data_IF_053766944535
#
_entry.id   IF_053766944535
#
_cell.length_a   1.000
_cell.length_b   1.000
_cell.length_c   1.000
_cell.angle_alpha   90.00
_cell.angle_beta   90.00
_cell.angle_gamma   90.00
#
_symmetry.space_group_name_H-M   'P 1'
#
loop_
_entity.id
_entity.type
_entity.pdbx_description
1 polymer ?
#
# COMPACT_ATOMS: atom_id res chain seq x y z
N UNK A 1 40.24 -37.01 -18.46
CA UNK A 1 40.45 -37.26 -17.20
C UNK A 1 39.88 -36.73 -16.34
N UNK A 2 38.64 -38.01 -16.09
CA UNK A 2 38.44 -39.40 -15.37
C UNK A 2 38.58 -38.95 -13.87
N UNK A 3 37.69 -38.85 -12.87
CA UNK A 3 36.98 -39.64 -12.18
C UNK A 3 35.81 -39.40 -11.50
N UNK A 4 34.55 -39.23 -11.31
CA UNK A 4 33.42 -40.28 -11.52
C UNK A 4 33.67 -40.37 -9.38
N UNK A 5 32.78 -40.33 -8.63
CA UNK A 5 32.31 -40.44 -7.38
C UNK A 5 31.53 -40.74 -6.89
N UNK A 6 30.26 -41.93 -6.80
CA UNK A 6 29.28 -42.46 -6.75
C UNK A 6 29.26 -43.04 -5.18
N UNK A 7 28.08 -42.90 -4.44
CA UNK A 7 27.82 -43.77 -3.37
C UNK A 7 27.20 -42.83 -2.23
N UNK A 8 25.68 -43.56 -1.10
CA UNK A 8 24.87 -44.48 -1.33
C UNK A 8 23.34 -43.89 -0.34
N UNK A 9 22.55 -44.17 -0.50
CA UNK A 9 21.35 -44.64 -0.09
C UNK A 9 21.64 -45.48 1.13
N UNK A 10 20.71 -44.96 1.86
CA UNK A 10 20.44 -45.75 3.62
C UNK A 10 18.57 -45.32 3.76
N UNK A 11 17.81 -46.08 3.31
CA UNK A 11 16.77 -46.21 3.94
C UNK A 11 16.96 -46.80 5.22
N UNK A 12 15.99 -46.50 6.35
CA UNK A 12 15.42 -47.41 7.69
C UNK A 12 14.41 -46.92 8.10
N UNK A 13 12.90 -47.89 7.95
CA UNK A 13 11.90 -47.63 8.34
C UNK A 13 12.45 -48.53 9.64
N UNK A 14 11.18 -48.07 10.80
CA UNK A 14 10.50 -49.10 11.83
C UNK A 14 9.35 -48.33 12.38
N UNK A 15 8.52 -49.57 12.16
CA UNK A 15 7.10 -49.31 12.94
C UNK A 15 6.68 -49.61 14.23
N UNK A 16 5.73 -48.97 14.97
CA UNK A 16 4.41 -49.69 15.47
C UNK A 16 4.70 -49.50 17.12
N UNK A 17 3.83 -49.20 17.66
CA UNK A 17 2.12 -49.75 18.12
C UNK A 17 1.93 -48.82 19.05
N UNK A 18 0.74 -49.38 19.10
CA UNK A 18 -0.17 -49.82 20.13
C UNK A 18 -0.53 -49.52 20.93
N UNK A 19 -1.44 -48.94 22.10
CA UNK A 19 -2.56 -49.83 23.09
C UNK A 19 -3.21 -48.79 23.79
N UNK A 20 -4.47 -49.00 23.18
CA UNK A 20 -5.81 -48.54 23.84
C UNK A 20 -5.70 -49.02 25.24
N UNK A 21 -6.79 -48.28 26.44
CA UNK A 21 -7.73 -48.84 26.81
C UNK A 21 -8.63 -47.96 27.63
N UNK A 22 -9.71 -48.44 27.55
CA UNK A 22 -11.37 -47.99 28.04
C UNK A 22 -11.28 -48.42 29.45
N UNK A 23 -12.43 -47.40 29.96
CA UNK A 23 -13.66 -47.95 31.35
C UNK A 23 -13.60 -46.60 31.89
N UNK A 24 -14.47 -46.47 32.81
CA UNK A 24 -15.97 -46.53 33.02
C UNK A 24 -16.75 -45.81 33.63
N UNK A 25 -18.13 -45.70 33.69
CA UNK A 25 -19.30 -44.98 34.36
C UNK A 25 -18.92 -45.28 35.57
N UNK A 26 -19.49 -44.15 36.31
CA UNK A 26 -19.95 -44.30 38.02
C UNK A 26 -21.00 -43.11 38.19
N UNK A 27 -22.14 -43.00 38.30
CA UNK A 27 -23.22 -42.36 38.66
C UNK A 27 -23.32 -41.77 40.09
N UNK A 28 -24.04 -40.41 40.09
CA UNK A 28 -25.35 -40.26 41.37
C UNK A 28 -24.63 -39.86 42.71
N UNK A 29 -24.95 -38.98 43.50
CA UNK A 29 -26.20 -37.86 43.84
C UNK A 29 -26.00 -36.67 44.12
N UNK A 30 -26.71 -35.47 44.26
CA UNK A 30 -27.58 -34.89 45.11
C UNK A 30 -26.57 -34.13 46.05
N UNK A 31 -26.78 -33.12 46.17
CA UNK A 31 -27.30 -31.61 46.88
C UNK A 31 -26.72 -30.53 47.28
N UNK A 32 -27.97 -29.46 46.98
CA UNK A 32 -28.20 -28.14 47.33
C UNK A 32 -26.58 -27.26 48.17
N UNK A 33 -26.59 -26.15 47.25
CA UNK A 33 -26.79 -24.40 48.04
C UNK A 33 -25.73 -23.96 49.01
N UNK A 34 -24.70 -23.18 48.44
CA UNK A 34 -25.38 -21.55 48.63
C UNK A 34 -24.46 -20.46 47.63
N UNK A 35 -25.42 -19.17 48.07
CA UNK A 35 -24.91 -18.13 47.46
C UNK A 35 -23.51 -17.59 47.55
N UNK A 36 -22.48 -16.97 46.42
CA UNK A 36 -21.76 -15.86 46.60
C UNK A 36 -21.45 -15.67 45.42
N UNK A 37 -22.03 -14.42 45.31
CA UNK A 37 -21.85 -13.54 43.73
C UNK A 37 -20.04 -13.03 43.87
N UNK A 38 -19.63 -13.35 43.39
CA UNK A 38 -18.37 -12.53 42.64
C UNK A 38 -18.18 -12.36 41.39
N UNK A 39 -18.73 -11.33 41.29
CA UNK A 39 -18.87 -10.49 39.69
C UNK A 39 -17.58 -10.07 39.19
N UNK A 40 -16.53 -11.22 38.50
CA UNK A 40 -15.61 -11.27 37.86
C UNK A 40 -16.01 -10.93 36.43
N UNK A 41 -15.77 -9.77 36.45
CA UNK A 41 -15.32 -8.88 34.80
C UNK A 41 -14.26 -9.76 33.91
N UNK A 42 -15.48 -10.54 33.05
CA UNK A 42 -15.13 -10.64 32.07
C UNK A 42 -14.48 -10.16 31.28
N UNK A 43 -12.93 -10.27 31.39
CA UNK A 43 -12.08 -9.36 29.63
C UNK A 43 -12.81 -10.42 28.87
N UNK A 44 -13.45 -9.92 27.21
CA UNK A 44 -13.46 -10.53 26.48
C UNK A 44 -12.30 -11.23 25.94
N UNK A 45 -11.11 -11.90 25.86
CA UNK A 45 -10.05 -12.25 24.97
C UNK A 45 -11.37 -13.28 24.09
N UNK A 46 -10.94 -12.08 23.10
CA UNK A 46 -11.59 -12.34 21.41
C UNK A 46 -10.67 -13.93 21.21
N UNK A 47 -11.78 -14.84 20.60
CA UNK A 47 -11.21 -16.26 20.93
C UNK A 47 -10.33 -16.60 19.29
N UNK A 48 -9.14 -16.69 19.63
CA UNK A 48 -7.76 -17.28 18.52
C UNK A 48 -8.54 -17.74 17.30
N UNK A 49 -9.57 -18.64 17.31
CA UNK A 49 -10.11 -19.36 16.32
C UNK A 49 -10.95 -18.17 14.84
N UNK A 50 -10.70 -17.03 15.19
CA UNK A 50 -11.70 -16.57 14.19
C UNK A 50 -10.89 -14.92 13.73
N UNK A 51 -9.85 -15.46 13.36
CA UNK A 51 -8.85 -14.25 12.91
C UNK A 51 -8.37 -14.98 11.47
N UNK A 52 -8.44 -14.28 10.76
CA UNK A 52 -8.40 -14.16 9.01
C UNK A 52 -6.84 -14.64 8.61
N UNK A 53 -6.46 -15.39 7.67
CA UNK A 53 -4.85 -15.36 7.44
C UNK A 53 -4.30 -14.45 7.56
N UNK A 54 -4.12 -13.40 7.65
CA UNK A 54 -3.38 -11.94 7.21
C UNK A 54 -3.21 -11.69 8.39
N UNK A 55 -4.57 -11.63 9.62
CA UNK A 55 -4.36 -11.07 11.33
C UNK A 55 -3.90 -12.14 12.13
N UNK A 56 -3.62 -13.59 11.57
CA UNK A 56 -3.31 -14.59 11.92
C UNK A 56 -1.86 -14.54 12.28
N UNK A 57 -1.21 -14.66 10.98
CA UNK A 57 0.34 -14.48 10.55
C UNK A 57 0.80 -13.18 11.08
N UNK A 58 0.16 -11.93 11.27
CA UNK A 58 1.01 -10.41 12.08
C UNK A 58 0.94 -11.00 13.69
N UNK A 59 -0.26 -11.75 14.09
CA UNK A 59 -0.37 -12.18 15.39
C UNK A 59 1.19 -13.27 15.39
N UNK A 60 1.24 -13.93 15.00
CA UNK A 60 2.27 -15.41 14.75
C UNK A 60 3.60 -14.61 14.87
N UNK A 61 3.69 -13.28 13.80
CA UNK A 61 5.14 -12.79 13.59
C UNK A 61 5.41 -11.76 14.65
N UNK A 62 4.39 -10.82 14.98
CA UNK A 62 4.60 -9.81 15.49
C UNK A 62 5.25 -8.83 14.51
N UNK A 63 4.62 -8.49 12.92
CA UNK A 63 5.06 -7.84 12.61
C UNK A 63 3.67 -7.28 10.84
N UNK A 64 3.92 -6.54 10.79
CA UNK A 64 3.00 -6.28 8.90
C UNK A 64 3.91 -5.97 8.29
N UNK A 65 3.74 -6.19 7.07
CA UNK A 65 4.75 -6.22 6.10
C UNK A 65 3.83 -5.18 5.10
N UNK A 66 4.22 -4.69 5.03
CA UNK A 66 3.99 -2.97 4.26
C UNK A 66 4.59 -3.34 3.27
N UNK A 67 4.15 -3.58 1.69
CA UNK A 67 5.00 -2.71 0.64
C UNK A 67 4.28 -1.59 -0.12
N UNK A 68 5.51 -1.34 -0.51
CA UNK A 68 5.43 0.16 -1.03
C UNK A 68 6.51 0.47 -1.92
N UNK A 69 6.27 1.81 -2.68
CA UNK A 69 6.69 2.28 -3.95
C UNK A 69 7.42 3.69 -4.15
N UNK A 70 8.61 3.93 -2.81
CA UNK A 70 8.95 5.02 -2.86
C UNK A 70 9.57 6.08 -4.13
N UNK A 71 9.38 7.54 -3.65
CA UNK A 71 9.16 8.45 -5.13
C UNK A 71 7.79 8.62 -5.53
N UNK A 72 6.99 8.39 -4.33
CA UNK A 72 5.37 9.14 -4.94
C UNK A 72 5.29 10.01 -3.83
N UNK A 73 6.12 11.39 -3.28
CA UNK A 73 5.64 11.68 -2.79
C UNK A 73 4.38 12.74 -2.93
N UNK A 74 3.55 13.18 -1.68
CA UNK A 74 3.89 12.99 -0.36
C UNK A 74 3.08 11.39 0.31
N UNK A 75 3.19 10.34 -0.49
CA UNK A 75 2.23 9.50 -0.12
C UNK A 75 3.50 8.45 0.45
N UNK A 76 4.63 8.12 -0.29
CA UNK A 76 5.75 7.84 0.12
C UNK A 76 7.32 7.62 -0.33
N UNK A 77 7.96 7.87 0.27
CA UNK A 77 9.86 8.66 -0.24
C UNK A 77 10.15 8.43 1.09
N UNK A 78 11.55 7.95 0.74
CA UNK A 78 12.78 8.29 1.61
C UNK A 78 13.05 9.47 1.82
N UNK A 79 13.37 9.21 3.56
CA UNK A 79 13.75 10.54 4.52
C UNK A 79 15.12 10.23 3.90
N UNK A 80 15.90 11.10 3.44
CA UNK A 80 17.46 11.96 2.87
C UNK A 80 17.58 12.15 4.68
N UNK A 81 17.00 12.71 5.41
CA UNK A 81 17.92 13.43 6.12
C UNK A 81 18.03 11.93 7.36
N UNK A 82 17.03 11.30 7.41
CA UNK A 82 17.02 10.33 8.49
C UNK A 82 18.60 9.15 7.97
N UNK A 83 19.71 8.58 8.81
CA UNK A 83 20.50 8.24 8.49
C UNK A 83 19.78 6.50 8.39
N UNK A 84 19.04 6.13 8.48
CA UNK A 84 18.45 4.87 7.94
C UNK A 84 17.87 5.01 6.75
N UNK A 85 17.68 6.02 6.33
CA UNK A 85 16.89 6.72 4.61
C UNK A 85 15.65 5.67 5.18
N UNK A 86 14.80 5.98 6.13
CA UNK A 86 13.49 5.49 6.37
C UNK A 86 12.55 6.07 5.45
N UNK A 87 11.29 5.12 4.83
CA UNK A 87 10.45 5.71 3.84
C UNK A 87 9.22 6.14 4.98
N UNK A 88 8.77 7.67 5.05
CA UNK A 88 7.77 7.84 4.89
C UNK A 88 7.06 8.43 4.52
N UNK A 89 5.77 9.81 5.12
CA UNK A 89 4.85 10.00 3.91
C UNK A 89 2.96 9.69 4.28
N UNK A 90 2.53 9.92 4.32
CA UNK A 90 1.03 10.08 4.14
C UNK A 90 0.86 8.31 4.29
N UNK A 91 0.95 7.56 3.67
CA UNK A 91 1.02 6.27 3.49
C UNK A 91 1.53 5.53 4.42
N UNK A 92 2.55 6.07 5.26
CA UNK A 92 3.23 5.15 6.10
C UNK A 92 3.10 5.81 7.34
N UNK A 93 2.57 7.19 8.05
CA UNK A 93 1.69 7.42 8.98
C UNK A 93 0.37 6.71 8.78
N UNK A 94 0.07 6.19 8.30
CA UNK A 94 -1.41 5.44 7.92
C UNK A 94 -1.25 4.68 8.74
N UNK A 95 -0.25 3.83 7.98
CA UNK A 95 0.43 2.37 8.42
C UNK A 95 0.46 2.18 9.74
N UNK A 96 1.42 2.99 10.42
CA UNK A 96 1.50 3.33 11.88
C UNK A 96 0.15 3.53 12.82
N UNK A 97 -0.67 4.34 12.23
CA UNK A 97 -1.73 3.53 12.78
C UNK A 97 -3.00 2.48 12.81
N UNK A 98 -2.50 2.10 11.61
CA UNK A 98 -3.00 0.59 11.22
C UNK A 98 -2.00 -0.49 12.63
N UNK A 99 -0.90 0.23 12.43
CA UNK A 99 0.14 -0.79 13.55
C UNK A 99 -0.47 -0.99 15.16
N UNK A 100 -0.81 0.52 15.45
CA UNK A 100 -1.13 0.72 16.42
C UNK A 100 -2.45 0.16 16.74
N UNK A 101 -3.24 0.04 16.40
CA UNK A 101 -4.46 -1.05 16.22
C UNK A 101 -4.75 -2.10 16.37
N UNK A 102 -4.19 -2.47 15.14
CA UNK A 102 -3.79 -4.25 15.23
C UNK A 102 -3.19 -4.32 16.73
N UNK A 103 -1.85 -3.69 17.40
CA UNK A 103 -1.00 -4.20 18.74
C UNK A 103 -2.56 -4.31 19.52
N UNK A 104 -3.37 -3.18 19.70
CA UNK A 104 -4.43 -3.25 20.69
C UNK A 104 -5.33 -4.49 20.57
N UNK A 105 -6.00 -4.63 19.03
CA UNK A 105 -6.74 -6.02 18.44
C UNK A 105 -6.03 -6.72 19.12
N UNK A 106 -4.78 -7.58 18.92
CA UNK A 106 -4.14 -8.90 18.90
C UNK A 106 -3.61 -9.06 20.30
N UNK A 107 -3.57 -8.05 21.38
CA UNK A 107 -2.82 -8.07 22.21
C UNK A 107 -1.29 -8.27 21.88
N UNK A 108 -0.37 -8.49 20.88
CA UNK A 108 0.67 -7.97 20.76
C UNK A 108 1.43 -6.85 20.35
N UNK A 109 2.48 -7.01 20.78
CA UNK A 109 3.52 -5.62 19.46
C UNK A 109 3.43 -6.07 18.42
N UNK A 110 3.07 -5.52 17.61
CA UNK A 110 3.01 -5.45 15.90
C UNK A 110 4.29 -4.66 15.58
N UNK A 111 5.24 -4.74 15.10
CA UNK A 111 5.99 -3.69 14.33
C UNK A 111 5.92 -3.74 13.07
N UNK A 112 6.56 -2.32 12.25
CA UNK A 112 6.34 -2.04 10.87
C UNK A 112 7.93 -2.68 10.22
N UNK A 113 7.13 -3.69 9.26
CA UNK A 113 8.39 -4.09 8.00
C UNK A 113 8.09 -3.35 6.97
N UNK A 114 8.99 -2.97 6.45
CA UNK A 114 8.86 -2.15 5.14
C UNK A 114 9.50 -2.74 3.92
N UNK A 115 8.85 -3.32 2.81
CA UNK A 115 9.30 -3.86 1.75
C UNK A 115 8.90 -2.93 0.66
N UNK A 116 10.37 -2.00 0.34
CA UNK A 116 10.01 -0.73 -1.19
C UNK A 116 11.02 -1.30 -2.03
N UNK A 117 9.96 -1.63 -3.21
CA UNK A 117 10.30 -1.95 -4.24
C UNK A 117 9.25 -1.12 -5.46
N UNK A 118 9.27 -2.13 -6.57
CA UNK A 118 8.83 -1.46 -7.88
C UNK A 118 7.20 -1.45 -7.33
N UNK A 119 6.80 -0.33 -8.25
CA UNK A 119 4.91 -0.68 -8.29
C UNK A 119 4.11 -1.56 -8.40
N UNK A 120 5.30 -2.34 -9.50
CA UNK A 120 4.66 -3.54 -10.41
C UNK A 120 4.73 -4.45 -9.60
N UNK A 121 5.92 -5.03 -9.31
CA UNK A 121 6.20 -5.94 -8.05
C UNK A 121 5.66 -5.80 -6.96
N UNK A 122 5.17 -4.85 -6.25
CA UNK A 122 4.27 -4.27 -5.10
C UNK A 122 2.76 -5.07 -5.58
N UNK A 123 1.80 -4.86 -6.92
CA UNK A 123 1.11 -5.75 -6.88
C UNK A 123 1.18 -6.93 -7.31
N UNK A 124 2.16 -7.63 -7.74
CA UNK A 124 2.05 -9.16 -8.02
C UNK A 124 2.60 -9.75 -6.16
N UNK A 125 2.84 -8.94 -5.34
CA UNK A 125 3.12 -9.27 -4.09
C UNK A 125 2.29 -9.72 -3.29
N UNK A 126 1.20 -9.02 -3.62
CA UNK A 126 0.16 -8.64 -2.78
C UNK A 126 -1.13 -9.68 -3.32
N UNK A 127 -1.12 -9.74 -5.12
CA UNK A 127 -2.13 -10.93 -5.67
C UNK A 127 -1.51 -12.21 -5.18
N UNK A 128 -0.10 -12.51 -4.48
CA UNK A 128 0.18 -13.51 -4.34
C UNK A 128 0.41 -13.81 -3.50
N UNK A 129 -0.56 -12.56 -2.01
CA UNK A 129 -0.42 -13.02 -0.81
C UNK A 129 0.65 -13.13 0.46
N UNK A 130 2.02 -12.18 -0.71
CA UNK A 130 3.65 -12.41 -0.15
C UNK A 130 3.80 -11.28 0.98
N UNK A 131 2.62 -10.04 1.02
CA UNK A 131 2.89 -9.09 2.09
C UNK A 131 1.93 -9.17 2.54
N UNK A 132 1.35 -8.07 4.08
CA UNK A 132 0.28 -8.30 4.44
C UNK A 132 -0.68 -6.94 4.19
N UNK A 133 0.07 -5.72 3.60
CA UNK A 133 -1.12 -4.58 2.67
C UNK A 133 0.74 -3.93 2.23
N UNK A 134 -0.36 -3.45 1.08
CA UNK A 134 0.08 -2.35 -0.03
C UNK A 134 -0.49 -0.87 -0.18
N UNK A 135 0.74 -0.16 0.63
CA UNK A 135 0.51 1.25 1.12
C UNK A 135 1.04 1.97 -0.31
N UNK A 136 0.68 2.57 -1.30
CA UNK A 136 1.60 3.16 -2.41
C UNK A 136 0.40 4.12 -3.48
N UNK A 137 -0.08 4.95 -2.86
CA UNK A 137 -1.50 5.83 -3.31
C UNK A 137 -1.86 5.14 -4.45
N UNK A 138 -2.55 4.05 -3.86
CA UNK A 138 -3.08 2.99 -4.91
C UNK A 138 -4.34 3.21 -5.24
N UNK A 139 -5.08 3.18 -6.56
CA UNK A 139 -6.53 3.16 -7.42
C UNK A 139 -6.98 1.92 -7.13
N UNK A 140 -8.20 1.57 -6.53
CA UNK A 140 -9.02 0.70 -6.47
C UNK A 140 -9.80 0.46 -7.87
N UNK A 141 -9.03 0.44 -8.76
CA UNK A 141 -9.61 0.05 -10.78
C UNK A 141 -10.45 -1.78 -10.18
N UNK A 142 -10.98 -2.17 -10.80
CA UNK A 142 -12.04 -3.14 -11.20
C UNK A 142 -11.28 -4.14 -11.70
N UNK A 143 -10.33 -3.78 -12.33
CA UNK A 143 -8.85 -4.74 -12.93
C UNK A 143 -8.22 -5.77 -11.24
N UNK A 144 -7.85 -4.01 -10.84
CA UNK A 144 -7.42 -4.62 -9.61
C UNK A 144 -7.78 -5.58 -8.35
N UNK A 145 -9.05 -5.09 -8.35
CA UNK A 145 -10.24 -6.09 -7.73
C UNK A 145 -10.32 -7.12 -8.16
N UNK A 146 -10.09 -8.00 -8.85
CA UNK A 146 -9.96 -9.48 -9.34
C UNK A 146 -8.86 -9.97 -8.66
N UNK A 147 -7.92 -9.46 -8.67
CA UNK A 147 -6.68 -10.23 -7.54
C UNK A 147 -6.45 -10.07 -6.21
N UNK A 148 -7.06 -8.44 -5.78
CA UNK A 148 -6.95 -8.57 -4.17
C UNK A 148 -7.80 -7.40 -3.73
N UNK A 149 -8.11 -7.30 -2.69
CA UNK A 149 -9.28 -6.76 -1.91
C UNK A 149 -8.52 -5.25 -1.47
N UNK A 150 -9.88 -4.36 -1.33
CA UNK A 150 -9.46 -2.46 -1.25
C UNK A 150 -10.49 -2.32 0.10
N UNK A 151 -9.48 -1.03 0.70
CA UNK A 151 -10.12 -0.08 1.78
C UNK A 151 -11.24 0.30 1.37
N UNK A 152 -11.87 1.65 2.00
CA UNK A 152 -12.67 2.87 1.76
C UNK A 152 -11.75 3.89 1.24
N UNK A 153 -12.03 4.49 0.50
CA UNK A 153 -11.19 5.72 -0.28
C UNK A 153 -10.86 6.43 0.95
N UNK A 154 -9.73 6.32 1.31
CA UNK A 154 -9.17 7.33 2.27
C UNK A 154 -8.76 9.07 1.59
N UNK A 155 -8.64 8.98 0.34
CA UNK A 155 -8.11 9.99 -0.36
C UNK A 155 -8.74 10.25 -1.91
N UNK A 156 -9.32 11.51 -2.03
CA UNK A 156 -9.59 11.54 -4.04
C UNK A 156 -8.92 13.14 -4.33
N UNK A 157 -7.92 12.51 -5.25
CA UNK A 157 -7.23 13.60 -6.11
C UNK A 157 -7.65 13.67 -7.44
N UNK A 158 -6.93 14.85 -8.42
CA UNK A 158 -7.33 15.13 -9.91
C UNK A 158 -5.88 14.69 -10.52
N UNK A 159 -6.33 13.72 -11.74
CA UNK A 159 -4.92 13.62 -12.62
C UNK A 159 -5.18 15.13 -13.25
N UNK A 160 -3.33 15.35 -13.49
CA UNK A 160 -3.28 16.28 -13.87
C UNK A 160 -1.94 16.07 -14.65
N UNK A 161 -1.41 17.35 -15.96
CA UNK A 161 -0.52 17.32 -16.98
C UNK A 161 0.60 18.09 -16.58
N UNK A 162 1.71 17.67 -15.75
CA UNK A 162 2.62 18.57 -15.11
C UNK A 162 3.51 18.89 -16.66
N UNK A 163 4.15 20.22 -16.92
CA UNK A 163 5.00 20.10 -18.27
C UNK A 163 5.23 21.53 -17.57
N UNK A 164 6.93 21.78 -18.68
CA UNK A 164 7.31 23.07 -18.46
C UNK A 164 7.03 24.02 -18.31
N UNK A 165 7.17 25.14 -17.50
CA UNK A 165 6.49 26.43 -17.57
C UNK A 165 6.30 27.46 -18.68
N UNK A 166 7.42 27.27 -19.65
CA UNK A 166 8.12 27.70 -20.95
C UNK A 166 7.14 27.41 -22.21
N UNK A 167 6.44 26.06 -21.60
CA UNK A 167 5.53 25.66 -23.00
C UNK A 167 3.95 25.42 -22.52
N UNK A 168 3.75 26.15 -21.37
CA UNK A 168 2.37 25.76 -20.94
C UNK A 168 1.46 26.22 -21.55
N UNK A 169 1.54 27.83 -22.42
CA UNK A 169 1.35 28.38 -23.17
C UNK A 169 0.71 27.97 -24.25
N UNK A 170 1.50 26.49 -24.86
CA UNK A 170 1.14 26.03 -25.87
C UNK A 170 0.17 24.63 -25.87
N UNK A 171 -0.41 23.78 -24.32
CA UNK A 171 -0.98 23.21 -23.89
C UNK A 171 -2.30 23.34 -23.34
N UNK A 172 -3.33 23.95 -23.90
CA UNK A 172 -4.71 24.47 -23.41
C UNK A 172 -5.50 23.20 -23.52
N UNK A 173 -5.59 21.98 -23.91
CA UNK A 173 -6.42 21.08 -24.07
C UNK A 173 -5.55 19.76 -24.26
N UNK A 174 -6.17 19.02 -24.27
CA UNK A 174 -5.50 17.45 -24.40
C UNK A 174 -4.95 17.11 -25.81
N UNK A 175 -5.78 17.65 -27.19
CA UNK A 175 -5.28 17.52 -27.99
C UNK A 175 -4.22 18.05 -28.69
N UNK A 176 -3.75 19.43 -27.80
CA UNK A 176 -2.23 20.12 -28.12
C UNK A 176 -1.00 19.16 -27.70
N UNK A 177 -1.31 18.02 -27.04
CA UNK A 177 -0.07 16.95 -26.92
C UNK A 177 -0.54 16.15 -28.42
N UNK A 178 -0.78 16.20 -29.36
CA UNK A 178 -0.75 15.37 -30.02
C UNK A 178 0.88 15.20 -31.09
N UNK A 179 1.38 14.24 -31.71
CA UNK A 179 2.80 13.95 -31.55
C UNK A 179 3.87 14.10 -30.26
N UNK A 180 3.41 14.56 -29.18
CA UNK A 180 4.26 15.15 -27.95
C UNK A 180 4.75 13.58 -27.57
N UNK A 181 5.52 13.76 -26.75
CA UNK A 181 6.10 12.59 -25.37
C UNK A 181 5.57 12.40 -23.96
N UNK A 182 4.58 11.94 -23.71
CA UNK A 182 4.42 12.02 -22.14
C UNK A 182 5.37 10.57 -21.52
N UNK A 183 5.67 11.52 -20.35
CA UNK A 183 6.15 10.65 -19.42
C UNK A 183 4.88 9.83 -18.65
N UNK A 184 5.27 9.10 -18.22
CA UNK A 184 4.16 8.06 -16.56
C UNK A 184 5.33 7.31 -16.09
N UNK A 185 4.73 6.68 -14.65
CA UNK A 185 4.79 6.42 -13.91
C UNK A 185 3.80 4.35 -14.39
N UNK A 186 4.95 3.44 -14.74
CA UNK A 186 4.60 2.36 -15.28
C UNK A 186 3.45 1.73 -14.62
N UNK A 187 2.12 0.77 -15.03
CA UNK A 187 1.49 -0.18 -14.87
C UNK A 187 0.33 1.01 -13.85
N UNK A 188 0.71 2.29 -13.59
CA UNK A 188 -0.53 2.82 -13.32
C UNK A 188 -2.03 3.69 -13.73
N UNK A 189 -2.22 3.95 -12.93
CA UNK A 189 -3.78 4.69 -14.00
C UNK A 189 -3.42 6.07 -15.12
N UNK A 190 -2.42 6.86 -14.62
CA UNK A 190 -1.55 7.31 -15.07
C UNK A 190 -1.23 6.94 -16.56
N UNK A 191 -1.06 5.73 -16.93
CA UNK A 191 -0.31 5.44 -17.63
C UNK A 191 -1.60 5.14 -19.14
N UNK A 192 -2.74 4.15 -18.55
CA UNK A 192 -3.87 4.03 -19.25
C UNK A 192 -4.51 5.61 -19.85
N UNK A 193 -4.39 6.25 -19.06
CA UNK A 193 -5.10 7.65 -19.02
C UNK A 193 -4.45 7.99 -19.95
N UNK A 194 -2.78 8.25 -20.31
CA UNK A 194 -1.92 8.92 -21.49
C UNK A 194 -2.10 7.66 -22.60
N UNK A 195 -2.74 6.43 -22.82
CA UNK A 195 -1.91 5.43 -23.71
C UNK A 195 -4.12 5.97 -23.93
N UNK A 196 -5.40 5.74 -23.37
CA UNK A 196 -6.54 6.50 -23.91
C UNK A 196 -6.93 7.50 -23.77
N UNK A 197 -6.34 8.26 -23.38
CA UNK A 197 -7.75 9.62 -23.00
C UNK A 197 -6.69 11.23 -23.98
N UNK A 198 -5.12 10.39 -24.81
CA UNK A 198 -4.43 11.49 -24.84
C UNK A 198 -4.17 10.99 -26.78
N UNK A 199 -4.82 11.22 -27.80
CA UNK A 199 -4.62 10.99 -29.16
C UNK A 199 -3.34 11.83 -29.20
N UNK A 200 -2.62 10.38 -30.18
CA UNK A 200 -1.46 10.34 -30.95
C UNK A 200 -0.09 10.92 -29.94
N UNK A 201 0.30 10.87 -28.92
CA UNK A 201 1.23 10.75 -27.78
C UNK A 201 2.07 9.84 -27.64
N UNK A 202 3.29 9.81 -27.73
CA UNK A 202 4.17 8.69 -27.30
C UNK A 202 4.30 8.48 -26.29
N UNK A 203 4.15 7.78 -25.44
CA UNK A 203 4.13 7.56 -23.73
C UNK A 203 5.19 6.70 -23.50
N UNK A 204 5.78 7.32 -22.62
CA UNK A 204 7.36 6.54 -22.04
C UNK A 204 6.77 6.28 -20.57
N UNK A 205 6.92 4.84 -20.23
CA UNK A 205 6.69 4.38 -18.92
C UNK A 205 8.38 4.06 -18.01
N UNK A 206 7.80 4.83 -16.58
CA UNK A 206 9.12 4.72 -16.03
C UNK A 206 8.84 4.01 -14.66
N UNK A 207 9.53 3.55 -14.02
CA UNK A 207 9.27 2.79 -12.95
C UNK A 207 9.02 3.14 -11.79
N UNK A 208 9.77 5.06 -11.62
CA UNK A 208 9.71 5.72 -10.48
C UNK A 208 9.10 7.15 -11.06
N UNK A 209 8.27 7.57 -10.24
CA UNK A 209 7.94 9.31 -10.76
C UNK A 209 8.95 10.19 -10.57
N UNK A 210 10.25 10.16 -10.00
CA UNK A 210 11.25 10.95 -9.93
C UNK A 210 11.67 10.91 -11.57
N UNK A 211 12.13 9.40 -11.88
CA UNK A 211 12.35 9.86 -13.42
C UNK A 211 11.68 10.34 -14.07
N UNK A 212 10.19 10.12 -14.34
CA UNK A 212 9.20 10.62 -15.41
C UNK A 212 9.80 11.90 -15.64
N UNK A 213 9.62 13.04 -13.91
CA UNK A 213 9.74 14.03 -14.27
C UNK A 213 11.12 14.46 -14.24
N UNK A 214 12.23 13.71 -14.00
CA UNK A 214 13.69 13.21 -14.87
C UNK A 214 13.62 13.83 -16.83
N UNK A 215 12.12 12.63 -16.86
CA UNK A 215 12.33 13.26 -18.84
C UNK A 215 11.77 13.77 -19.30
N UNK A 216 10.90 15.18 -18.21
CA UNK A 216 10.43 16.22 -18.35
C UNK A 216 11.69 17.29 -18.13
N UNK A 217 11.91 17.61 -17.90
CA UNK A 217 13.29 18.34 -16.88
C UNK A 217 14.15 18.21 -17.88
N UNK A 218 14.58 17.65 -18.38
CA UNK A 218 16.00 17.08 -19.40
C UNK A 218 15.29 17.09 -20.82
N UNK A 219 13.87 17.83 -21.07
CA UNK A 219 13.58 17.54 -22.45
C UNK A 219 13.42 16.57 -23.00
N UNK A 220 13.40 15.44 -22.60
CA UNK A 220 13.08 14.15 -23.39
C UNK A 220 11.62 13.61 -23.42
N UNK A 221 10.45 14.48 -22.45
CA UNK A 221 9.29 14.51 -22.60
C UNK A 221 8.61 15.69 -22.41
N UNK A 222 7.40 15.55 -23.23
CA UNK A 222 6.58 17.19 -22.96
C UNK A 222 5.84 17.16 -22.01
N UNK A 223 5.71 16.45 -21.43
CA UNK A 223 4.52 16.11 -20.17
C UNK A 223 4.85 14.48 -19.25
N UNK A 224 4.39 15.28 -17.91
CA UNK A 224 3.98 14.00 -17.06
C UNK A 224 2.47 13.90 -16.79
N UNK A 225 2.11 12.66 -16.85
CA UNK A 225 0.58 12.58 -16.32
C UNK A 225 0.80 12.30 -14.80
N UNK A 226 0.32 13.38 -13.82
CA UNK A 226 0.73 12.97 -12.49
C UNK A 226 -0.95 13.27 -11.94
N UNK A 227 -0.97 13.13 -10.76
CA UNK A 227 -1.69 13.78 -9.65
C UNK A 227 -1.80 15.38 -8.88
N UNK A 228 -2.49 15.81 -9.20
CA UNK A 228 -1.99 17.69 -8.38
C UNK A 228 -1.66 17.02 -7.68
N UNK A 229 -1.87 16.47 -6.20
CA UNK A 229 -1.19 16.60 -5.13
C UNK A 229 0.40 15.75 -4.98
N UNK A 230 0.33 15.18 -6.02
CA UNK A 230 1.71 14.36 -6.41
C UNK A 230 3.05 15.46 -6.75
N UNK A 231 2.35 16.23 -7.76
CA UNK A 231 2.90 17.46 -8.33
C UNK A 231 3.30 18.36 -7.35
N UNK A 232 2.82 18.83 -6.41
CA UNK A 232 3.05 19.80 -5.50
C UNK A 232 4.44 20.20 -5.17
N UNK A 233 5.46 18.89 -4.86
CA UNK A 233 6.37 19.16 -3.88
C UNK A 233 7.60 19.32 -5.15
N UNK A 234 7.24 19.00 -6.10
CA UNK A 234 8.06 19.48 -7.86
C UNK A 234 7.92 20.47 -7.77
N UNK A 235 6.81 20.99 -7.72
CA UNK A 235 6.37 22.07 -8.46
C UNK A 235 6.85 23.49 -7.58
N UNK A 236 6.84 23.12 -6.30
CA UNK A 236 7.75 24.17 -5.16
C UNK A 236 9.34 24.19 -5.31
N UNK A 237 10.00 22.98 -5.37
CA UNK A 237 11.13 22.59 -5.74
C UNK A 237 11.86 23.53 -6.78
N UNK A 238 11.02 23.33 -8.31
CA UNK A 238 11.32 23.40 -9.25
C UNK A 238 10.26 24.51 -10.08
N UNK A 239 9.95 26.06 -9.73
CA UNK A 239 9.65 27.13 -10.61
C UNK A 239 9.29 27.00 -11.79
N UNK A 240 10.16 26.09 -12.71
CA UNK A 240 10.15 25.99 -13.79
C UNK A 240 9.01 24.66 -14.59
N UNK A 241 8.70 24.18 -13.26
CA UNK A 241 7.59 23.53 -13.59
C UNK A 241 5.83 24.01 -13.47
N UNK A 242 5.03 23.79 -14.31
CA UNK A 242 4.20 23.91 -13.59
C UNK A 242 2.41 22.87 -14.10
N UNK A 243 1.42 22.95 -13.52
CA UNK A 243 0.25 22.39 -14.13
C UNK A 243 -0.13 22.85 -15.63
N UNK A 244 -0.53 22.47 -16.53
CA UNK A 244 -0.97 23.19 -17.53
C UNK A 244 -2.50 23.49 -17.32
N UNK A 245 -3.09 23.89 -18.56
CA UNK A 245 -4.44 24.10 -18.23
C UNK A 245 -5.35 23.14 -19.05
N UNK A 246 -4.31 21.94 -20.10
CA UNK A 246 -5.00 20.86 -20.43
C UNK A 246 -6.19 19.82 -19.00
N UNK A 247 -7.08 19.84 -19.38
CA UNK A 247 -7.86 18.95 -18.44
C UNK A 247 -8.73 17.36 -18.75
N UNK A 248 -8.67 16.62 -18.27
CA UNK A 248 -8.94 15.04 -18.27
C UNK A 248 -10.58 15.34 -18.41
N UNK A 249 -10.99 14.44 -19.35
CA UNK A 249 -12.36 14.21 -19.64
C UNK A 249 -12.70 13.78 -17.68
N UNK A 250 -13.90 13.92 -17.38
CA UNK A 250 -14.37 13.73 -16.49
C UNK A 250 -14.43 12.38 -15.60
N UNK A 251 -14.26 11.60 -16.36
CA UNK A 251 -14.29 9.85 -15.98
C UNK A 251 -13.09 9.64 -15.78
N UNK A 252 -11.99 9.67 -16.14
CA UNK A 252 -10.60 9.96 -15.87
C UNK A 252 -9.80 11.09 -15.06
N UNK A 253 -10.32 12.22 -14.82
CA UNK A 253 -10.02 13.06 -14.30
C UNK A 253 -9.33 13.02 -12.76
N UNK A 254 -10.64 12.30 -12.36
CA UNK A 254 -10.71 12.16 -10.75
C UNK A 254 -9.49 10.96 -10.21
N UNK A 255 -9.18 10.15 -9.48
CA UNK A 255 -8.86 9.50 -8.69
C UNK A 255 -9.05 9.61 -7.52
N UNK A 256 -9.26 8.09 -6.78
CA UNK A 256 -9.75 7.73 -5.87
C UNK A 256 -8.42 6.85 -5.43
N UNK A 257 -8.10 7.32 -4.05
CA UNK A 257 -6.68 6.25 -3.07
C UNK A 257 -7.31 5.39 -2.11
N UNK A 258 -6.93 4.10 -1.99
CA UNK A 258 -7.10 3.19 -1.30
C UNK A 258 -6.32 2.15 -1.12
N UNK A 259 -6.05 1.65 0.35
CA UNK A 259 -5.52 0.33 0.52
C UNK A 259 -5.65 -0.64 -0.07
N UNK A 260 -4.50 -1.57 -0.02
CA UNK A 260 -5.01 -2.97 -0.64
C UNK A 260 -3.88 -4.04 0.04
N UNK A 261 -4.97 -5.19 -0.06
CA UNK A 261 -4.62 -6.59 0.55
C UNK A 261 -4.76 -7.59 0.22
N UNK A 262 -4.13 -8.30 0.43
CA UNK A 262 -4.26 -9.90 -0.37
C UNK A 262 -6.02 -10.17 0.17
N UNK A 263 -6.80 -11.06 -0.54
CA UNK A 263 -7.93 -11.51 -0.73
C UNK A 263 -8.34 -12.08 0.53
N UNK A 264 -9.80 -11.84 0.86
CA UNK A 264 -10.68 -12.80 1.72
C UNK A 264 -9.99 -12.40 2.69
N UNK A 265 -9.31 -11.22 3.64
CA UNK A 265 -8.92 -10.70 4.74
C UNK A 265 -9.96 -9.85 5.01
N UNK A 266 -11.56 -9.97 5.28
CA UNK A 266 -12.26 -9.21 5.40
C UNK A 266 -12.35 -8.31 7.07
N UNK A 267 -12.36 -9.07 7.97
CA UNK A 267 -11.68 -8.57 9.42
C UNK A 267 -10.43 -7.94 9.36
N UNK A 268 -9.79 -7.96 8.53
CA UNK A 268 -8.38 -7.10 8.19
C UNK A 268 -8.96 -5.57 7.44
N UNK A 269 -9.73 -5.96 6.75
CA UNK A 269 -10.16 -4.74 5.85
C UNK A 269 -10.92 -4.33 7.34
N UNK A 270 -11.54 -4.71 7.64
CA UNK A 270 -12.64 -3.94 8.60
C UNK A 270 -11.69 -2.96 9.59
N UNK A 271 -10.51 -3.56 10.28
CA UNK A 271 -9.87 -2.54 10.92
C UNK A 271 -8.93 -1.83 10.14
N UNK A 272 -9.18 -1.84 8.64
CA UNK A 272 -8.29 -0.84 8.17
C UNK A 272 -9.28 0.38 7.60
N UNK A 273 -10.57 -0.12 7.72
CA UNK A 273 -11.54 1.06 7.29
C UNK A 273 -12.17 1.96 8.41
N UNK A 274 -12.03 1.20 9.74
CA UNK A 274 -12.23 1.94 10.81
C UNK A 274 -11.25 2.85 11.00
N UNK A 275 -9.77 2.46 11.03
CA UNK A 275 -8.40 3.23 11.35
C UNK A 275 -8.77 4.25 10.47
N UNK A 276 -9.08 4.38 8.87
CA UNK A 276 -8.87 5.07 7.98
C UNK A 276 -10.00 5.93 8.05
N UNK A 277 -11.29 5.88 8.86
CA UNK A 277 -12.21 6.69 9.18
C UNK A 277 -12.17 7.28 10.46
N UNK A 278 -11.33 6.90 11.34
CA UNK A 278 -10.85 8.06 12.50
C UNK A 278 -9.65 8.45 12.43
N UNK A 279 -8.70 8.52 11.24
CA UNK A 279 -8.15 9.34 10.99
C UNK A 279 -8.56 10.64 10.18
N UNK A 280 -9.70 10.50 8.70
CA UNK A 280 -10.47 11.58 8.36
C UNK A 280 -11.53 12.10 9.07
N UNK A 281 -11.92 11.36 10.36
CA UNK A 281 -12.66 12.38 11.59
C UNK A 281 -12.01 13.24 12.03
N UNK A 282 -10.86 13.32 12.22
CA UNK A 282 -9.90 13.92 13.28
C UNK A 282 -9.00 14.52 12.30
N UNK A 283 -9.03 15.03 10.55
CA UNK A 283 -8.82 15.34 9.89
C UNK A 283 -6.96 15.27 9.96
N UNK A 284 -6.58 14.54 9.98
CA UNK A 284 -5.08 13.80 10.33
C UNK A 284 -4.59 13.29 8.96
N UNK A 285 -5.24 13.10 7.74
CA UNK A 285 -4.47 12.45 6.38
C UNK A 285 -4.59 14.24 5.45
N UNK A 286 -5.04 14.94 5.55
CA UNK A 286 -5.18 16.38 5.20
C UNK A 286 -3.86 17.14 5.92
N UNK A 287 -3.74 17.26 7.69
CA UNK A 287 -2.58 17.00 8.19
C UNK A 287 -1.20 16.56 7.32
N UNK A 288 -1.26 15.48 7.21
CA UNK A 288 -0.13 14.67 6.77
C UNK A 288 0.25 14.99 5.49
N UNK A 289 -1.38 15.19 4.31
CA UNK A 289 -0.60 15.81 3.20
C UNK A 289 0.34 17.03 3.42
N UNK A 290 0.18 18.14 4.80
CA UNK A 290 0.40 19.41 4.13
C UNK A 290 1.86 19.03 4.66
N UNK A 291 2.16 18.15 5.47
CA UNK A 291 3.46 17.97 6.60
C UNK A 291 3.89 17.60 5.86
N UNK A 292 4.00 16.21 5.10
CA UNK A 292 4.75 15.63 4.13
C UNK A 292 5.37 16.26 2.46
N UNK A 293 4.54 16.92 2.02
CA UNK A 293 4.49 18.04 0.86
C UNK A 293 6.00 19.20 1.17
N UNK A 294 5.71 19.63 2.61
CA UNK A 294 6.81 20.39 2.66
C UNK A 294 7.94 20.03 2.85
N UNK A 295 7.72 18.66 3.42
CA UNK A 295 9.34 17.86 3.85
C UNK A 295 9.89 17.50 2.91
N UNK A 296 9.10 16.87 1.36
CA UNK A 296 9.28 16.22 0.31
C UNK A 296 9.39 17.57 -0.29
N UNK A 297 9.41 18.94 -0.30
CA UNK A 297 9.67 19.96 -0.87
C UNK A 297 10.88 20.47 -1.01
N UNK A 298 11.45 20.49 0.57
CA UNK A 298 12.91 20.71 0.84
C UNK A 298 14.01 19.70 0.25
N UNK A 299 13.25 18.46 0.48
CA UNK A 299 14.34 17.25 -0.10
C UNK A 299 14.60 17.83 -1.57
N UNK A 300 13.58 17.96 -2.45
CA UNK A 300 13.42 18.28 -3.78
C UNK A 300 14.82 19.94 -4.24
N UNK A 301 14.30 20.15 -3.00
CA UNK A 301 15.24 21.79 -3.68
C UNK A 301 16.83 21.96 -3.59
N UNK A 302 17.34 20.47 -2.72
CA UNK A 302 18.65 20.43 -2.43
C UNK A 302 19.47 19.71 -3.64
#
# INVERSE_FOLDING_TARGET
MKTTGNRTLSLLLAAASMASVLTACGSKDTAAADTSADTQAASASADASDLGPVLTRIKESGEMVIATASGYMPYEFVDISSANQDVIGVDMALGDKIIEKLSDKLGVEVKKKVEDTTFTANLAAVAADQVDIMLAGMSPTEERKQNMDFSDVYLKTEQRIMVRKADADSYKDIDSFNGKTIAVQKNTTQEKIAQGSMPGVSVTSMEKIPLAVLELTTNKADGVVIESTVAQPYLIANPDLVLCDAEFPEDVRYKDTAIAVPKGNEDFLELINETIKECQDAGLIDQWIDEYSSIAAEQNAG
#
